data_IF_596021633242
#
_entry.id   IF_596021633242
#
_cell.length_a   1.000
_cell.length_b   1.000
_cell.length_c   1.000
_cell.angle_alpha   90.00
_cell.angle_beta   90.00
_cell.angle_gamma   90.00
#
_symmetry.space_group_name_H-M   'P 1'
#
loop_
_entity.id
_entity.type
_entity.pdbx_description
1 polymer ?
#
# COMPACT_ATOMS: atom_id res chain seq x y z
N UNK A 1 4.29 -34.22 -28.05
CA UNK A 1 3.13 -33.10 -28.17
C UNK A 1 3.65 -31.91 -26.87
N UNK A 2 4.31 -30.73 -27.66
CA UNK A 2 4.20 -30.10 -26.54
C UNK A 2 3.56 -29.39 -25.83
N UNK A 3 2.89 -29.53 -24.57
CA UNK A 3 1.73 -29.33 -23.65
C UNK A 3 2.15 -27.96 -23.40
N UNK A 4 2.08 -26.28 -23.65
CA UNK A 4 1.88 -25.24 -23.43
C UNK A 4 0.97 -24.69 -21.92
N UNK A 5 1.14 -25.45 -20.49
CA UNK A 5 0.16 -24.60 -19.56
C UNK A 5 0.50 -22.95 -20.02
N UNK A 6 0.04 -22.28 -20.48
CA UNK A 6 -1.09 -20.97 -19.88
C UNK A 6 -1.03 -20.48 -18.68
N UNK A 7 -0.03 -20.26 -17.91
CA UNK A 7 -1.03 -19.76 -16.46
C UNK A 7 -1.56 -18.45 -16.80
N UNK A 8 -2.76 -18.30 -16.52
CA UNK A 8 -3.44 -17.21 -16.65
C UNK A 8 -3.25 -16.06 -15.95
N UNK A 9 -2.69 -14.76 -16.20
CA UNK A 9 -1.70 -13.74 -15.58
C UNK A 9 -3.30 -12.64 -15.08
N UNK A 10 -3.45 -12.51 -14.12
CA UNK A 10 -4.22 -11.70 -13.90
C UNK A 10 -3.33 -10.09 -12.97
N UNK A 11 -3.94 -9.27 -13.30
CA UNK A 11 -3.67 -8.22 -12.83
C UNK A 11 -3.90 -7.81 -11.31
N UNK A 12 -2.84 -6.43 -10.59
CA UNK A 12 -3.14 -6.64 -9.17
C UNK A 12 -4.36 -5.57 -8.54
N UNK A 13 -5.20 -6.13 -7.73
CA UNK A 13 -6.21 -5.53 -7.61
C UNK A 13 -6.12 -5.75 -5.66
N UNK A 14 -6.50 -4.68 -5.13
CA UNK A 14 -6.16 -4.59 -3.95
C UNK A 14 -7.72 -5.08 -3.02
N UNK A 15 -7.30 -5.57 -1.99
CA UNK A 15 -8.29 -6.13 -0.77
C UNK A 15 -9.04 -5.54 0.03
N UNK A 16 -9.47 -4.52 0.03
CA UNK A 16 -10.18 -3.43 0.20
C UNK A 16 -10.50 -3.88 2.16
N UNK A 17 -11.20 -4.85 2.56
CA UNK A 17 -11.20 -5.47 3.84
C UNK A 17 -9.74 -5.41 4.50
N UNK A 18 -8.78 -5.73 4.08
CA UNK A 18 -7.25 -6.05 4.40
C UNK A 18 -6.37 -4.60 4.49
N UNK A 19 -7.22 -3.67 4.14
CA UNK A 19 -5.63 -2.68 2.96
C UNK A 19 -6.28 -1.45 4.07
N UNK A 20 -5.89 -0.43 4.49
CA UNK A 20 -5.58 0.31 5.28
C UNK A 20 -6.49 1.81 4.86
N UNK A 21 -7.44 2.30 4.93
CA UNK A 21 -7.45 3.73 4.48
C UNK A 21 -7.10 4.85 5.36
N UNK A 22 -7.65 6.07 4.94
CA UNK A 22 -7.14 6.82 5.98
C UNK A 22 -7.70 7.04 7.66
N UNK A 23 -6.76 7.85 8.12
CA UNK A 23 -7.02 7.34 9.30
C UNK A 23 -6.37 8.93 10.28
N UNK A 24 -7.34 9.14 11.37
CA UNK A 24 -7.09 10.02 12.31
C UNK A 24 -6.22 9.55 13.85
N UNK A 25 -5.29 9.87 13.63
CA UNK A 25 -3.93 9.68 14.79
C UNK A 25 -4.00 10.64 15.79
N UNK A 26 -4.04 10.22 16.91
CA UNK A 26 -3.49 11.03 17.94
C UNK A 26 -2.12 11.13 17.87
N UNK A 27 -1.60 12.53 18.47
CA UNK A 27 -0.06 12.55 18.99
C UNK A 27 0.45 11.26 19.93
N UNK A 28 2.03 10.97 19.72
CA UNK A 28 2.17 9.65 20.50
C UNK A 28 1.61 8.44 20.38
N UNK A 29 1.14 8.07 19.46
CA UNK A 29 0.15 6.85 19.59
C UNK A 29 0.95 5.94 18.38
N UNK A 30 1.50 4.51 18.28
CA UNK A 30 1.70 3.66 17.36
C UNK A 30 0.79 3.28 16.47
N UNK A 31 0.64 3.14 15.02
CA UNK A 31 0.04 2.77 14.46
C UNK A 31 0.35 1.46 13.18
N UNK A 32 0.22 0.75 12.81
CA UNK A 32 0.01 -0.22 11.36
C UNK A 32 -0.54 -0.10 10.33
N UNK A 33 0.09 0.45 9.62
CA UNK A 33 -0.74 0.22 8.28
C UNK A 33 -0.63 -0.58 7.33
N UNK A 34 -1.57 -1.58 6.94
CA UNK A 34 -1.43 -2.69 6.20
C UNK A 34 -2.11 -2.53 4.94
N UNK A 35 -1.44 -3.27 3.65
CA UNK A 35 -1.79 -2.92 2.78
C UNK A 35 -1.80 -4.53 1.56
N UNK A 36 -2.50 -5.15 1.36
CA UNK A 36 -2.63 -6.37 0.51
C UNK A 36 -3.42 -6.56 -0.77
N UNK A 37 -2.79 -7.15 -1.75
CA UNK A 37 -3.13 -7.11 -2.93
C UNK A 37 -3.63 -8.73 -3.39
N UNK A 38 -4.21 -9.49 -4.10
CA UNK A 38 -4.30 -10.11 -4.82
C UNK A 38 -4.11 -9.79 -6.60
N UNK A 39 -3.42 -11.21 -7.02
CA UNK A 39 -3.03 -10.83 -8.72
C UNK A 39 -2.08 -12.32 -8.81
N UNK A 40 -1.79 -12.67 -10.30
CA UNK A 40 -1.37 -13.61 -10.70
C UNK A 40 -0.26 -13.14 -11.58
N UNK A 41 0.95 -12.84 -11.74
CA UNK A 41 1.73 -13.92 -10.11
C UNK A 41 1.22 -12.74 -8.84
N UNK A 42 1.63 -13.37 -7.49
CA UNK A 42 1.34 -12.67 -6.25
C UNK A 42 2.01 -11.51 -6.83
N UNK A 43 1.06 -10.47 -6.18
CA UNK A 43 1.70 -8.83 -6.61
C UNK A 43 2.95 -8.38 -4.95
N UNK A 44 3.94 -7.71 -5.49
CA UNK A 44 4.86 -7.18 -4.59
C UNK A 44 4.18 -6.04 -3.58
N UNK A 45 4.23 -5.69 -2.79
CA UNK A 45 3.46 -4.58 -1.98
C UNK A 45 5.03 -3.60 -2.10
N UNK A 46 4.98 -2.34 -2.57
CA UNK A 46 5.93 -0.99 -1.73
C UNK A 46 4.89 -0.28 -1.23
N UNK A 47 5.67 0.17 0.21
CA UNK A 47 5.32 1.28 0.97
C UNK A 47 5.94 2.62 0.28
N UNK A 48 6.02 3.60 0.25
CA UNK A 48 6.34 5.11 -0.20
C UNK A 48 5.89 6.53 0.40
N UNK A 49 6.26 7.33 0.65
CA UNK A 49 5.26 8.29 1.21
C UNK A 49 5.39 9.21 0.07
N UNK A 50 4.33 9.76 0.47
CA UNK A 50 3.68 11.10 -0.77
C UNK A 50 5.29 12.12 -0.97
N UNK A 51 5.55 12.85 0.21
CA UNK A 51 6.37 13.64 0.16
C UNK A 51 7.99 12.60 -0.53
N UNK A 52 8.00 12.02 -0.95
CA UNK A 52 9.81 11.15 -1.02
C UNK A 52 10.44 10.88 -0.27
N UNK A 53 10.32 11.36 1.26
CA UNK A 53 10.90 11.09 2.23
C UNK A 53 11.24 9.88 2.97
N UNK A 54 12.09 9.59 3.11
CA UNK A 54 12.12 8.48 4.00
C UNK A 54 11.38 7.89 5.00
N UNK A 55 10.66 6.43 5.26
CA UNK A 55 9.94 6.51 6.31
C UNK A 55 10.07 6.82 7.42
N UNK A 56 10.41 7.74 8.85
CA UNK A 56 10.73 7.86 9.29
C UNK A 56 9.77 7.43 10.69
N UNK A 57 10.18 6.54 11.55
CA UNK A 57 9.32 5.97 12.66
C UNK A 57 9.36 6.81 13.69
N UNK A 58 9.60 8.07 13.54
CA UNK A 58 9.79 8.96 14.53
C UNK A 58 8.42 9.99 14.54
N UNK A 59 7.75 10.45 15.13
CA UNK A 59 6.63 11.36 15.12
C UNK A 59 7.10 12.59 15.12
N UNK A 60 7.50 13.13 13.61
CA UNK A 60 7.34 14.88 13.95
C UNK A 60 7.38 15.38 12.56
N UNK A 61 6.50 14.37 11.52
CA UNK A 61 6.32 15.67 10.57
C UNK A 61 4.27 15.42 10.40
N UNK A 62 3.96 16.48 10.77
CA UNK A 62 2.30 17.12 10.43
C UNK A 62 2.36 16.59 8.72
N UNK A 63 1.11 15.97 8.76
CA UNK A 63 0.45 15.32 7.49
C UNK A 63 1.55 14.54 6.59
N UNK A 64 1.78 13.43 7.12
CA UNK A 64 2.32 12.02 6.06
C UNK A 64 1.11 10.93 5.86
N UNK A 65 1.09 11.76 3.94
CA UNK A 65 0.26 10.74 3.15
C UNK A 65 1.34 9.44 3.00
N UNK A 66 0.66 8.61 2.45
CA UNK A 66 1.47 7.04 2.40
C UNK A 66 0.49 6.55 1.38
N UNK A 67 1.37 5.89 0.01
CA UNK A 67 1.54 5.32 -0.84
C UNK A 67 1.68 3.56 -0.67
N UNK A 68 0.88 2.98 -0.78
CA UNK A 68 0.47 1.46 -1.07
C UNK A 68 0.95 1.13 -2.72
N UNK A 69 1.70 0.86 -3.09
CA UNK A 69 1.70 0.15 -4.18
C UNK A 69 1.78 -1.09 -4.83
N UNK A 70 0.74 -1.45 -5.62
CA UNK A 70 1.06 -3.13 -6.00
C UNK A 70 1.43 -3.05 -7.28
N UNK A 71 2.19 -4.03 -7.48
CA UNK A 71 2.81 -4.90 -8.75
C UNK A 71 3.11 -6.14 -8.76
N UNK A 72 2.63 -6.57 -9.45
CA UNK A 72 3.05 -8.39 -10.06
C UNK A 72 3.80 -8.39 -11.76
N UNK A 73 4.16 -6.92 -12.49
CA UNK A 73 4.85 -7.40 -14.03
C UNK A 73 3.38 -7.03 -14.65
N UNK A 74 2.47 -7.18 -14.33
CA UNK A 74 1.71 -7.13 -15.26
C UNK A 74 0.78 -5.65 -14.74
N UNK A 75 0.72 -4.99 -16.26
CA UNK A 75 0.05 -3.67 -15.99
C UNK A 75 -2.09 -3.60 -15.93
N UNK A 76 -2.41 -2.85 -15.49
CA UNK A 76 -2.08 -1.77 -14.95
C UNK A 76 -1.56 -1.63 -13.28
N UNK A 77 0.04 -1.06 -12.78
CA UNK A 77 0.23 -1.22 -11.31
C UNK A 77 -1.02 -0.25 -10.54
N UNK A 78 -1.34 -0.86 -9.23
CA UNK A 78 -2.36 -0.36 -8.62
C UNK A 78 -1.67 0.58 -7.17
N UNK A 79 -2.02 1.49 -6.85
CA UNK A 79 -1.68 2.59 -5.78
C UNK A 79 -2.74 2.97 -4.64
N UNK A 80 -2.65 2.79 -3.74
CA UNK A 80 -3.97 3.82 -2.97
C UNK A 80 -2.82 4.22 -2.03
N UNK A 81 -3.69 5.70 -1.62
CA UNK A 81 -3.25 6.63 -0.30
C UNK A 81 -4.07 6.81 0.18
N UNK A 82 -3.33 6.98 1.60
CA UNK A 82 -3.37 7.19 3.07
C UNK A 82 -3.25 7.78 4.03
N UNK A 83 -4.05 8.83 4.33
CA UNK A 83 -3.61 9.83 4.75
C UNK A 83 -4.02 9.68 6.18
N UNK A 84 -2.33 10.13 7.17
CA UNK A 84 -2.73 10.48 8.15
C UNK A 84 -3.11 11.96 8.69
N UNK A 85 -3.99 11.89 9.73
CA UNK A 85 -4.32 13.58 9.80
C UNK A 85 -3.75 13.33 11.67
N UNK A 86 -3.09 14.13 12.12
CA UNK A 86 -2.41 14.03 13.18
C UNK A 86 -3.70 15.33 14.10
N UNK A 87 -4.40 14.67 14.68
CA UNK A 87 -5.28 15.65 16.11
C UNK A 87 -4.67 15.98 16.97
N UNK A 88 -3.85 16.77 17.04
CA UNK A 88 -3.72 17.35 18.32
C UNK A 88 -4.60 17.67 19.48
N UNK A 89 -4.53 17.50 20.37
CA UNK A 89 -5.26 17.91 21.57
C UNK A 89 -4.76 18.57 22.72
#
# INVERSE_FOLDING_TARGET
>A
KKFVLSVKSVPPSFIEEKTSSDLDIKENSSITLNCMAKGRPEPQILWRREDEQPIQLDSQNNDCAYLCIASNGILPTISKRIFLGVSCK
#
